data_IF_325862583961
#
_entry.id   IF_325862583961
#
_cell.length_a   1.000
_cell.length_b   1.000
_cell.length_c   1.000
_cell.angle_alpha   90.00
_cell.angle_beta   90.00
_cell.angle_gamma   90.00
#
_symmetry.space_group_name_H-M   'P 1'
#
loop_
_entity.id
_entity.type
_entity.pdbx_description
1 polymer ?
#
# COMPACT_ATOMS: atom_id res chain seq x y z
N UNK A 1 -12.50 -0.37 5.72
CA UNK A 1 -10.81 0.13 5.86
C UNK A 1 -9.43 -1.55 6.20
N UNK A 2 -10.51 -2.16 7.06
CA UNK A 2 -9.61 -2.86 7.58
C UNK A 2 -9.43 -4.35 6.27
N UNK A 3 -10.43 -4.76 5.87
CA UNK A 3 -10.34 -5.44 4.75
C UNK A 3 -9.34 -5.06 3.32
N UNK A 4 -9.54 -3.88 3.16
CA UNK A 4 -8.98 -3.16 1.83
C UNK A 4 -7.39 -3.51 2.40
N UNK A 5 -7.01 -2.81 3.91
CA UNK A 5 -5.42 -3.31 4.19
C UNK A 5 -5.04 -4.31 4.09
N UNK A 6 -5.90 -5.32 4.52
CA UNK A 6 -5.20 -7.04 4.63
C UNK A 6 -5.18 -7.28 2.93
N UNK A 7 -6.16 -6.72 2.26
CA UNK A 7 -6.43 -7.01 0.25
C UNK A 7 -4.67 -6.71 0.30
N UNK A 8 -3.97 -5.55 0.27
CA UNK A 8 -3.12 -5.15 0.33
C UNK A 8 -1.74 -5.69 0.87
N UNK A 9 -1.52 -5.59 2.09
CA UNK A 9 -0.60 -5.85 2.65
C UNK A 9 -0.52 -7.08 3.71
N UNK A 10 -1.74 -7.64 4.14
CA UNK A 10 -1.73 -8.70 5.06
C UNK A 10 -1.33 -10.02 3.84
N UNK A 11 0.12 -10.53 4.22
CA UNK A 11 0.70 -12.33 3.92
C UNK A 11 0.91 -11.89 2.00
N UNK A 12 1.27 -10.78 1.04
CA UNK A 12 0.73 -10.35 0.46
C UNK A 12 2.90 -9.82 0.06
N UNK A 13 3.39 -9.76 -1.22
CA UNK A 13 4.19 -9.83 -1.66
C UNK A 13 4.31 -8.64 -2.48
N UNK A 14 5.08 -7.78 -2.39
CA UNK A 14 4.78 -6.34 -2.84
C UNK A 14 5.95 -6.40 -3.89
N UNK A 15 5.60 -5.96 -5.13
CA UNK A 15 6.95 -5.38 -5.97
C UNK A 15 6.45 -4.08 -7.32
N UNK A 16 7.44 -3.42 -7.29
CA UNK A 16 6.86 -2.02 -7.88
C UNK A 16 6.84 -2.45 -9.93
N UNK A 17 6.12 -1.86 -10.21
CA UNK A 17 5.56 -2.12 -11.73
C UNK A 17 6.73 -2.06 -12.68
N UNK A 18 7.77 -1.62 -12.57
CA UNK A 18 9.17 -1.20 -13.48
C UNK A 18 10.05 -2.13 -12.77
N UNK A 19 9.61 -3.34 -11.86
CA UNK A 19 11.30 -4.00 -11.29
C UNK A 19 11.26 -5.37 -12.69
N UNK A 20 12.35 -5.27 -12.74
CA UNK A 20 12.92 -6.08 -14.44
C UNK A 20 12.67 -7.46 -14.09
N UNK A 21 12.16 -7.73 -12.64
CA UNK A 21 12.28 -9.20 -12.52
C UNK A 21 10.48 -9.57 -12.42
N UNK A 22 10.18 -8.66 -12.67
CA UNK A 22 8.26 -8.71 -12.28
C UNK A 22 7.48 -9.96 -13.18
N UNK A 23 8.33 -10.30 -14.01
CA UNK A 23 7.30 -11.63 -14.84
C UNK A 23 7.77 -13.04 -14.35
N UNK A 24 9.08 -13.28 -13.20
CA UNK A 24 9.52 -14.13 -12.45
C UNK A 24 8.38 -14.24 -11.41
N UNK A 25 8.05 -13.10 -10.76
CA UNK A 25 7.14 -13.18 -9.19
C UNK A 25 5.74 -13.12 -10.68
N UNK A 26 5.39 -13.11 -11.27
CA UNK A 26 4.08 -13.61 -11.75
C UNK A 26 4.18 -14.58 -12.24
N UNK A 27 5.31 -15.65 -12.78
CA UNK A 27 4.76 -16.83 -12.49
C UNK A 27 4.73 -17.34 -10.92
N UNK A 28 5.73 -17.13 -9.98
CA UNK A 28 5.32 -17.72 -8.70
C UNK A 28 4.51 -17.25 -8.11
N UNK A 29 3.13 -16.10 -8.85
CA UNK A 29 2.14 -15.98 -8.12
C UNK A 29 0.69 -16.85 -9.04
N UNK A 30 0.85 -17.15 -9.93
CA UNK A 30 0.49 -18.41 -10.90
C UNK A 30 0.56 -19.59 -10.05
N UNK A 31 1.75 -20.16 -9.79
CA UNK A 31 1.44 -21.18 -9.07
C UNK A 31 1.72 -21.28 -7.89
N UNK A 32 0.64 -20.02 -7.24
CA UNK A 32 -0.05 -20.23 -5.95
C UNK A 32 1.36 -20.19 -4.96
N UNK A 33 2.53 -19.82 -5.39
CA UNK A 33 3.47 -19.59 -4.48
C UNK A 33 3.76 -18.23 -3.52
N UNK A 34 3.24 -17.74 -3.93
CA UNK A 34 2.60 -16.09 -3.54
C UNK A 34 1.54 -15.60 -3.77
N UNK A 35 0.95 -14.85 -2.84
CA UNK A 35 0.32 -13.84 -3.42
C UNK A 35 0.70 -11.91 -3.67
N UNK A 36 0.73 -11.96 -5.06
CA UNK A 36 1.69 -10.38 -5.36
C UNK A 36 0.52 -9.62 -5.25
N UNK A 37 1.12 -8.34 -5.58
CA UNK A 37 0.24 -7.04 -5.44
C UNK A 37 1.60 -6.26 -6.44
N UNK A 38 1.46 -6.01 -7.15
CA UNK A 38 2.10 -4.82 -8.30
C UNK A 38 1.64 -3.08 -7.98
N UNK A 39 2.67 -2.77 -7.55
CA UNK A 39 2.58 -1.38 -7.01
C UNK A 39 3.57 -0.29 -7.93
N UNK A 40 3.37 1.30 -8.04
CA UNK A 40 4.24 1.69 -8.81
C UNK A 40 5.18 2.19 -8.01
N UNK A 41 5.38 2.36 -6.81
CA UNK A 41 6.72 2.41 -5.70
C UNK A 41 6.21 1.47 -4.37
N UNK A 42 6.88 0.55 -4.01
CA UNK A 42 6.73 0.17 -2.76
C UNK A 42 7.50 0.49 -1.42
N UNK A 43 8.30 1.73 -1.49
CA UNK A 43 8.88 2.64 -0.46
C UNK A 43 8.10 2.80 0.30
N UNK A 44 8.30 3.37 1.57
CA UNK A 44 7.65 3.27 2.83
C UNK A 44 6.72 4.37 2.58
N UNK A 45 7.79 5.59 1.95
CA UNK A 45 6.93 7.18 1.72
C UNK A 45 6.00 6.81 0.51
N UNK A 46 6.01 6.33 -0.16
CA UNK A 46 5.20 5.96 -1.41
C UNK A 46 4.20 5.20 -0.94
N UNK A 47 4.30 4.24 -0.36
CA UNK A 47 3.39 3.27 0.45
C UNK A 47 2.47 4.22 1.61
N UNK A 48 2.73 5.24 1.88
CA UNK A 48 2.22 6.61 3.31
C UNK A 48 1.58 7.23 1.93
N UNK A 49 1.80 7.68 1.24
CA UNK A 49 1.31 8.56 0.42
C UNK A 49 -0.10 7.40 -0.67
N UNK A 50 0.38 6.46 -1.02
CA UNK A 50 -0.44 5.19 -1.59
C UNK A 50 -1.70 4.89 -0.78
N UNK A 51 -1.40 5.24 0.80
CA UNK A 51 -2.74 5.09 1.71
C UNK A 51 -3.21 6.04 1.88
N UNK A 52 -2.78 6.95 2.10
CA UNK A 52 -3.27 8.47 2.42
C UNK A 52 -4.32 8.86 1.54
N UNK A 53 -4.15 8.84 0.03
CA UNK A 53 -5.38 9.06 -0.39
C UNK A 53 -6.36 8.14 -1.01
N UNK A 54 -5.99 6.58 -0.81
CA UNK A 54 -7.59 5.92 -0.30
C UNK A 54 -8.34 5.91 0.76
N UNK A 55 -7.65 6.57 1.61
CA UNK A 55 -7.73 6.39 3.48
C UNK A 55 -8.72 7.70 3.36
N UNK A 56 -8.55 8.93 2.99
CA UNK A 56 -8.65 10.54 3.02
C UNK A 56 -10.15 10.71 2.41
N UNK A 57 -9.74 10.04 1.18
CA UNK A 57 -11.70 9.75 0.41
C UNK A 57 -12.39 8.89 1.20
N UNK A 58 -11.73 7.83 1.51
CA UNK A 58 -13.11 7.11 2.04
C UNK A 58 -13.59 7.42 4.15
N UNK A 59 -12.78 8.32 4.71
CA UNK A 59 -12.77 8.90 5.54
C UNK A 59 -14.19 10.51 5.44
N UNK A 60 -14.06 11.15 4.06
CA UNK A 60 -14.65 11.87 3.75
C UNK A 60 -16.02 11.23 3.07
N UNK A 61 -16.07 10.47 2.70
CA UNK A 61 -16.95 9.95 2.00
C UNK A 61 -18.02 9.26 3.69
N UNK A 62 -17.41 8.82 4.39
CA UNK A 62 -18.41 8.37 5.51
C UNK A 62 -18.78 9.45 6.39
N UNK A 63 -17.85 10.33 6.34
CA UNK A 63 -18.62 11.77 7.36
C UNK A 63 -19.35 12.89 7.01
N UNK A 64 -19.11 12.83 5.26
CA UNK A 64 -19.84 13.85 4.52
C UNK A 64 -18.85 14.90 4.97
N UNK A 65 -17.68 15.03 4.44
CA UNK A 65 -16.50 15.97 4.73
C UNK A 65 -16.50 16.86 5.39
N UNK A 66 -16.81 16.31 6.81
CA UNK A 66 -16.71 16.69 8.46
C UNK A 66 -15.47 16.64 8.70
N UNK A 67 -14.34 15.29 8.32
CA UNK A 67 -13.19 15.01 8.84
C UNK A 67 -12.42 15.02 7.28
N UNK A 68 -11.46 15.01 7.55
CA UNK A 68 -10.50 14.48 6.81
C UNK A 68 -8.89 14.04 7.33
N UNK A 69 -8.11 12.95 6.87
CA UNK A 69 -6.86 12.56 7.14
C UNK A 69 -5.86 13.91 6.77
N UNK A 70 -5.25 13.90 7.67
CA UNK A 70 -4.29 14.51 8.19
C UNK A 70 -2.64 13.96 7.84
N UNK A 71 -2.48 12.89 7.77
CA UNK A 71 -1.07 12.21 7.99
C UNK A 71 -1.22 10.96 7.86
N UNK A 72 -0.59 10.30 6.96
CA UNK A 72 -0.68 8.53 7.65
C UNK A 72 1.23 8.45 7.66
N UNK A 73 1.74 7.60 8.47
CA UNK A 73 2.84 6.83 8.78
C UNK A 73 3.05 5.39 8.64
N UNK A 74 4.08 4.93 7.60
CA UNK A 74 3.90 3.48 7.64
C UNK A 74 5.73 3.08 8.35
N UNK A 75 5.31 2.10 8.68
CA UNK A 75 6.88 1.53 9.51
C UNK A 75 7.56 0.29 8.89
N UNK A 76 7.94 0.00 8.35
CA UNK A 76 8.82 -1.37 7.78
C UNK A 76 9.44 -2.06 9.47
N UNK A 77 10.40 -0.99 9.43
CA UNK A 77 11.28 -1.57 10.90
C UNK A 77 11.57 -0.13 11.85
N UNK A 78 12.21 -0.35 12.93
CA UNK A 78 12.67 0.51 13.50
C UNK A 78 13.14 2.02 13.09
N UNK A 79 14.03 1.75 12.08
CA UNK A 79 14.81 2.57 11.07
C UNK A 79 14.39 2.82 10.05
N UNK A 80 13.72 2.26 9.41
CA UNK A 80 12.70 2.29 8.06
C UNK A 80 11.32 2.95 8.49
N UNK A 81 11.01 4.00 7.81
CA UNK A 81 9.37 4.67 8.17
C UNK A 81 9.34 5.73 6.66
N UNK A 82 8.44 5.83 6.52
CA UNK A 82 7.62 6.92 5.39
C UNK A 82 6.27 7.56 6.05
N UNK A 83 6.44 8.77 5.79
CA UNK A 83 5.32 9.86 6.07
C UNK A 83 4.84 10.57 4.94
N UNK A 84 3.56 10.52 4.79
CA UNK A 84 2.95 11.40 3.51
C UNK A 84 1.69 11.98 4.86
N UNK A 85 1.83 14.10 4.31
CA UNK A 85 1.29 14.74 5.01
C UNK A 85 0.58 15.80 4.18
N UNK A 86 -0.90 16.06 4.42
CA UNK A 86 -1.44 17.14 3.35
C UNK A 86 -0.96 18.25 4.20
#
# INVERSE_FOLDING_TARGET
MKSWLSHWFDHTMLINEDDPEIELFRGLHDKQIINLRVMPNVSMERTAEFIFEYVDQWIRKQTNDRAFLVEVECRENEKNAGIYRS
#
